data_IF_627190068396
#
_entry.id   IF_627190068396
#
_cell.length_a   1.000
_cell.length_b   1.000
_cell.length_c   1.000
_cell.angle_alpha   90.00
_cell.angle_beta   90.00
_cell.angle_gamma   90.00
#
_symmetry.space_group_name_H-M   'P 1'
#
loop_
_entity.id
_entity.type
_entity.pdbx_description
1 polymer ?
#
# COMPACT_ATOMS: atom_id res chain seq x y z
N UNK A 1 4.85 14.35 -11.06
CA UNK A 1 3.78 15.02 -10.23
C UNK A 1 4.99 15.52 -9.16
N UNK A 2 4.64 16.33 -8.31
CA UNK A 2 5.68 16.55 -7.03
C UNK A 2 5.30 16.13 -6.34
N UNK A 3 5.38 14.85 -5.37
CA UNK A 3 5.27 13.97 -4.68
C UNK A 3 5.20 14.67 -3.33
N UNK A 4 3.81 15.05 -2.92
CA UNK A 4 3.37 16.07 -1.59
C UNK A 4 4.37 15.61 -0.82
N UNK A 5 4.92 16.27 0.14
CA UNK A 5 6.28 15.81 1.28
C UNK A 5 5.47 14.96 2.26
N UNK A 6 6.11 13.13 2.43
CA UNK A 6 5.20 12.79 3.28
C UNK A 6 5.48 13.05 4.71
N UNK A 7 4.61 13.34 5.71
CA UNK A 7 5.03 13.56 7.14
C UNK A 7 5.19 12.29 7.71
N UNK A 8 6.29 11.84 8.88
CA UNK A 8 7.02 10.60 8.99
C UNK A 8 7.06 11.24 10.47
N UNK A 9 6.50 9.88 11.52
CA UNK A 9 7.61 10.46 12.94
C UNK A 9 8.71 9.90 12.79
N UNK A 10 9.76 10.98 13.60
CA UNK A 10 11.24 10.31 13.46
C UNK A 10 11.01 8.78 14.39
N UNK A 11 11.88 8.09 13.55
CA UNK A 11 12.65 6.30 14.03
C UNK A 11 12.41 6.39 15.42
N UNK A 12 12.90 7.26 16.31
CA UNK A 12 13.16 6.93 17.95
C UNK A 12 11.89 6.95 18.59
N UNK A 13 11.03 8.48 18.27
CA UNK A 13 9.70 8.38 18.33
C UNK A 13 9.10 7.49 18.43
N UNK A 14 8.67 6.47 17.67
CA UNK A 14 8.25 4.90 16.70
C UNK A 14 8.57 4.13 18.11
N UNK A 15 9.75 3.83 18.18
CA UNK A 15 10.27 3.09 18.93
C UNK A 15 9.98 3.11 20.17
N UNK A 16 10.17 4.35 20.74
CA UNK A 16 9.28 4.91 22.22
C UNK A 16 8.17 4.58 22.79
N UNK A 17 7.21 4.50 21.52
CA UNK A 17 5.57 4.34 21.40
C UNK A 17 5.61 2.76 20.97
N UNK A 18 6.55 2.02 20.42
CA UNK A 18 6.25 0.87 20.44
C UNK A 18 5.16 0.73 18.84
N UNK A 19 5.79 1.69 18.24
CA UNK A 19 4.68 1.71 17.00
C UNK A 19 5.28 1.55 15.64
N UNK A 20 4.41 1.02 14.47
CA UNK A 20 5.45 0.97 12.76
C UNK A 20 5.67 2.00 11.94
N UNK A 21 6.26 1.66 10.85
CA UNK A 21 6.80 2.93 9.99
C UNK A 21 5.49 3.02 9.48
N UNK A 22 5.01 4.31 9.58
CA UNK A 22 3.88 5.17 9.10
C UNK A 22 4.58 6.75 8.20
N UNK A 23 3.04 6.77 7.54
CA UNK A 23 3.36 8.09 6.80
C UNK A 23 1.94 8.57 6.62
N UNK A 24 1.96 10.35 6.60
CA UNK A 24 1.11 10.83 6.06
C UNK A 24 0.89 11.55 5.25
N UNK A 25 0.50 12.10 4.13
CA UNK A 25 -0.20 12.83 3.18
C UNK A 25 -1.34 13.54 3.44
N UNK A 26 -2.07 14.76 3.22
CA UNK A 26 -3.27 15.55 2.91
C UNK A 26 -4.05 15.55 1.53
N UNK A 27 -5.20 14.99 1.63
CA UNK A 27 -5.97 15.15 0.51
C UNK A 27 -7.12 16.01 0.73
N UNK A 28 -7.85 16.83 0.15
CA UNK A 28 -8.86 17.72 -0.17
C UNK A 28 -9.86 16.70 -0.77
N UNK A 29 -11.08 16.41 -0.11
CA UNK A 29 -11.92 15.67 -0.76
C UNK A 29 -13.49 15.95 0.21
N UNK A 30 -14.93 15.25 -0.62
CA UNK A 30 -15.95 15.65 -0.10
C UNK A 30 -15.95 14.65 1.41
N UNK A 31 -16.97 14.79 1.82
CA UNK A 31 -17.02 13.83 2.88
C UNK A 31 -17.38 12.24 3.03
N UNK A 32 -16.64 11.31 3.06
CA UNK A 32 -16.44 9.90 2.30
C UNK A 32 -18.11 8.98 2.62
N UNK A 33 -18.88 9.56 3.65
CA UNK A 33 -20.35 9.17 4.28
C UNK A 33 -20.80 9.19 2.64
N UNK A 34 -20.86 10.41 2.14
CA UNK A 34 -21.32 10.55 1.10
C UNK A 34 -21.39 9.63 -0.18
N UNK A 35 -20.29 8.38 0.00
CA UNK A 35 -19.48 7.79 -1.11
C UNK A 35 -18.65 8.64 -1.97
N UNK A 36 -18.19 7.09 -3.03
CA UNK A 36 -17.27 8.08 -4.00
C UNK A 36 -18.66 8.49 -5.22
N UNK A 37 -18.60 9.65 -5.92
CA UNK A 37 -18.94 10.47 -6.84
C UNK A 37 -19.67 9.08 -8.08
N UNK A 38 -20.94 9.54 -8.39
CA UNK A 38 -21.45 8.80 -9.98
C UNK A 38 -20.14 8.58 -10.91
N UNK A 39 -19.52 9.55 -11.13
CA UNK A 39 -18.78 9.34 -12.29
C UNK A 39 -17.52 8.87 -11.70
N UNK A 40 -16.73 9.05 -10.40
CA UNK A 40 -16.09 7.92 -10.01
C UNK A 40 -16.30 6.70 -9.95
N UNK A 41 -17.63 6.37 -9.40
CA UNK A 41 -17.99 4.46 -9.32
C UNK A 41 -17.72 4.25 -11.01
N UNK A 42 -18.72 5.09 -12.05
CA UNK A 42 -18.82 5.16 -13.48
C UNK A 42 -17.29 4.42 -14.54
N UNK A 43 -16.40 5.62 -13.99
CA UNK A 43 -15.18 5.45 -14.25
C UNK A 43 -14.38 3.79 -13.92
N UNK A 44 -14.47 3.65 -12.51
CA UNK A 44 -13.96 2.40 -11.72
C UNK A 44 -14.44 1.14 -12.49
N UNK A 45 -15.63 1.16 -12.66
CA UNK A 45 -16.38 0.52 -13.33
C UNK A 45 -15.97 -0.45 -14.94
N UNK A 46 -15.94 1.16 -15.52
CA UNK A 46 -15.29 0.72 -16.86
C UNK A 46 -13.62 0.80 -16.90
N UNK A 47 -12.36 1.25 -16.09
CA UNK A 47 -11.58 0.74 -16.03
C UNK A 47 -11.42 -0.52 -16.13
N UNK A 48 -12.09 -1.58 -15.23
CA UNK A 48 -11.64 -2.81 -14.62
C UNK A 48 -12.85 -3.91 -15.40
N UNK A 49 -14.10 -3.81 -16.17
CA UNK A 49 -14.69 -4.44 -17.04
C UNK A 49 -13.92 -4.59 -18.44
N UNK A 50 -12.64 -3.62 -19.06
CA UNK A 50 -12.22 -3.38 -20.18
C UNK A 50 -11.31 -4.66 -20.40
N UNK A 51 -10.97 -5.79 -21.11
CA UNK A 51 -10.03 -7.00 -21.53
C UNK A 51 -8.89 -5.74 -22.21
N UNK A 52 -7.36 -5.85 -21.61
CA UNK A 52 -6.45 -5.25 -21.98
C UNK A 52 -6.18 -5.65 -23.51
N UNK A 53 -6.78 -5.48 -24.66
CA UNK A 53 -6.65 -5.71 -25.70
C UNK A 53 -5.81 -4.35 -26.54
N UNK A 54 -4.80 -4.58 -27.74
CA UNK A 54 -4.32 -3.43 -28.05
C UNK A 54 -5.19 -1.99 -28.72
N UNK A 55 -6.48 -2.68 -28.63
CA UNK A 55 -7.52 -1.38 -29.80
C UNK A 55 -8.25 -0.96 -28.67
N UNK A 56 -8.48 -1.32 -27.49
CA UNK A 56 -9.08 -0.73 -26.02
C UNK A 56 -7.99 -0.73 -25.19
N UNK A 57 -6.75 -0.48 -25.12
CA UNK A 57 -5.67 0.33 -24.70
C UNK A 57 -5.57 1.42 -25.45
N UNK A 58 -5.49 1.94 -26.78
CA UNK A 58 -5.20 2.85 -27.15
C UNK A 58 -6.88 3.57 -27.08
N UNK A 59 -8.24 2.99 -27.29
CA UNK A 59 -9.30 3.57 -26.65
C UNK A 59 -9.37 4.46 -25.29
N UNK A 60 -9.26 3.50 -24.58
CA UNK A 60 -8.43 4.08 -23.31
C UNK A 60 -7.91 4.95 -22.68
N UNK A 61 -6.43 5.29 -23.40
CA UNK A 61 -5.59 6.10 -23.66
C UNK A 61 -5.93 7.37 -24.16
N UNK A 62 -6.84 7.05 -25.12
CA UNK A 62 -7.15 8.86 -25.37
C UNK A 62 -8.16 9.31 -24.55
N UNK A 63 -9.35 8.57 -24.59
CA UNK A 63 -10.56 8.64 -23.29
C UNK A 63 -9.81 9.31 -22.01
N UNK A 64 -8.79 8.46 -21.48
CA UNK A 64 -7.87 9.21 -20.03
C UNK A 64 -6.93 10.27 -20.49
N UNK A 65 -6.82 10.45 -21.25
CA UNK A 65 -6.10 11.76 -22.25
C UNK A 65 -7.41 13.24 -21.85
N UNK A 66 -8.62 12.54 -22.40
CA UNK A 66 -9.30 13.52 -22.44
C UNK A 66 -10.14 14.09 -21.19
N UNK A 67 -10.24 13.10 -20.28
CA UNK A 67 -10.63 12.78 -18.93
C UNK A 67 -9.64 13.43 -18.08
N UNK A 68 -7.76 13.15 -18.43
CA UNK A 68 -6.77 14.38 -17.74
C UNK A 68 -7.09 15.97 -17.98
N UNK A 69 -7.60 16.16 -19.42
CA UNK A 69 -7.48 17.68 -20.39
C UNK A 69 -8.44 18.14 -19.44
N UNK A 70 -9.79 17.64 -19.20
CA UNK A 70 -10.85 17.81 -18.61
C UNK A 70 -11.09 18.41 -17.04
N UNK A 71 -9.86 17.86 -16.56
CA UNK A 71 -9.66 17.45 -15.17
C UNK A 71 -8.75 18.97 -14.87
N UNK A 72 -7.47 18.87 -15.48
CA UNK A 72 -6.90 20.22 -15.67
C UNK A 72 -7.19 21.57 -15.97
N UNK A 73 -8.09 21.75 -16.96
CA UNK A 73 -8.24 23.08 -17.56
C UNK A 73 -10.15 23.22 -16.74
N UNK A 74 -10.55 22.24 -16.53
CA UNK A 74 -12.29 22.72 -16.17
C UNK A 74 -12.35 22.58 -14.64
N UNK A 75 -12.06 21.16 -14.58
CA UNK A 75 -11.88 20.96 -12.74
C UNK A 75 -11.34 21.76 -11.93
N UNK A 76 -10.19 22.08 -12.15
CA UNK A 76 -9.37 22.98 -10.62
C UNK A 76 -9.99 24.27 -10.86
N UNK A 77 -10.58 25.36 -11.75
CA UNK A 77 -11.19 26.16 -11.52
C UNK A 77 -12.18 26.13 -10.80
N UNK A 78 -12.78 24.85 -11.02
CA UNK A 78 -13.79 24.56 -10.10
C UNK A 78 -13.90 24.02 -8.86
N UNK A 79 -12.93 23.59 -8.46
CA UNK A 79 -12.50 22.84 -7.29
C UNK A 79 -12.34 24.30 -6.52
N UNK A 80 -11.45 24.97 -7.12
CA UNK A 80 -11.33 26.75 -6.44
C UNK A 80 -12.19 27.00 -6.09
N UNK A 81 -13.75 27.45 -6.53
CA UNK A 81 -15.02 27.73 -6.42
C UNK A 81 -16.05 27.01 -5.42
N UNK A 82 -15.46 25.51 -5.18
CA UNK A 82 -16.48 24.59 -4.65
C UNK A 82 -15.78 24.78 -2.69
N UNK A 83 -14.35 24.93 -2.85
CA UNK A 83 -13.57 24.55 -2.11
C UNK A 83 -13.69 25.75 -1.49
N UNK A 84 -14.39 27.43 -1.58
CA UNK A 84 -14.48 28.37 -1.23
C UNK A 84 -16.03 28.67 -0.91
N UNK A 85 -16.49 27.18 -1.11
CA UNK A 85 -18.15 27.24 -0.93
C UNK A 85 -18.12 26.66 0.33
N UNK A 86 -16.93 26.11 1.21
CA UNK A 86 -17.18 24.80 2.20
C UNK A 86 -17.66 23.67 1.78
N UNK A 87 -17.67 22.84 0.62
CA UNK A 87 -18.22 21.96 0.43
C UNK A 87 -17.22 20.83 0.72
N UNK A 88 -15.88 20.46 1.42
CA UNK A 88 -14.32 19.88 0.88
C UNK A 88 -13.98 19.92 2.44
N UNK A 89 -13.49 18.56 2.78
CA UNK A 89 -13.04 18.61 3.94
C UNK A 89 -11.28 18.52 3.77
N UNK A 90 -10.46 18.40 4.70
CA UNK A 90 -8.70 18.14 4.88
C UNK A 90 -9.08 16.86 5.21
N UNK A 91 -8.30 15.86 4.48
CA UNK A 91 -8.02 14.70 5.47
C UNK A 91 -6.59 14.16 5.43
N UNK A 92 -6.25 13.75 6.59
CA UNK A 92 -4.74 12.94 6.50
C UNK A 92 -5.22 11.60 6.21
N UNK A 93 -4.11 11.36 5.23
CA UNK A 93 -4.19 10.19 4.68
C UNK A 93 -2.77 9.38 4.64
N UNK A 94 -2.97 8.40 6.07
CA UNK A 94 -2.29 7.70 6.89
C UNK A 94 -2.22 6.42 5.73
N UNK A 95 -0.76 6.07 5.84
CA UNK A 95 -0.34 4.90 4.80
C UNK A 95 1.06 3.71 5.98
N UNK A 96 0.68 2.80 6.65
CA UNK A 96 1.31 2.15 7.66
C UNK A 96 2.07 0.85 7.13
N UNK A 97 3.13 0.65 7.68
CA UNK A 97 3.70 -0.85 7.38
C UNK A 97 2.29 -1.59 8.96
N UNK A 98 2.51 -2.75 8.03
CA UNK A 98 1.96 -3.88 8.82
C UNK A 98 2.61 -4.70 9.48
N UNK A 99 2.14 -4.77 11.26
CA UNK A 99 2.89 -5.75 11.48
C UNK A 99 2.91 -7.69 10.77
N UNK A 100 4.38 -8.04 10.83
CA UNK A 100 4.33 -9.56 10.26
C UNK A 100 3.31 -10.76 11.31
N UNK A 101 2.42 -10.97 10.87
CA UNK A 101 1.62 -12.03 11.76
C UNK A 101 1.86 -12.75 11.15
N UNK A 102 2.16 -13.76 11.70
CA UNK A 102 2.52 -15.83 11.91
C UNK A 102 1.22 -16.42 11.59
N UNK A 103 0.28 -16.12 11.67
CA UNK A 103 -1.15 -16.00 11.47
C UNK A 103 -1.48 -16.11 9.92
N UNK A 104 -1.06 -14.91 9.49
CA UNK A 104 -1.59 -14.85 7.92
C UNK A 104 -0.68 -15.62 6.85
N UNK A 105 -1.66 -16.33 5.85
CA UNK A 105 -1.13 -16.89 4.99
C UNK A 105 -1.61 -16.57 3.61
N UNK A 106 -0.27 -17.30 2.69
CA UNK A 106 -1.47 -17.39 1.37
C UNK A 106 -0.88 -18.91 1.31
N UNK A 107 -2.22 -19.48 0.84
CA UNK A 107 -2.50 -21.09 0.48
C UNK A 107 -3.06 -21.05 -1.23
N UNK A 108 -2.69 -22.40 -1.59
CA UNK A 108 -3.21 -23.25 -2.55
C UNK A 108 -4.52 -23.36 -2.43
N UNK A 109 -5.56 -22.26 -3.35
CA UNK A 109 -7.11 -22.96 -3.46
C UNK A 109 -7.35 -24.31 -4.04
N UNK A 110 -8.62 -24.67 -4.07
CA UNK A 110 -9.19 -26.18 -4.50
C UNK A 110 -9.48 -25.53 -5.93
N UNK A 111 -9.63 -24.20 -6.42
CA UNK A 111 -9.80 -23.46 -7.69
C UNK A 111 -8.68 -23.16 -9.14
N UNK A 112 -8.81 -23.86 -10.15
CA UNK A 112 -7.44 -23.52 -10.94
C UNK A 112 -8.24 -22.31 -12.22
N UNK A 113 -6.88 -21.55 -12.06
CA UNK A 113 -7.14 -20.37 -12.79
C UNK A 113 -7.27 -21.14 -14.40
N UNK A 114 -7.55 -20.51 -15.49
CA UNK A 114 -7.18 -20.51 -17.17
C UNK A 114 -6.21 -21.36 -17.40
N UNK A 115 -5.20 -20.84 -16.75
CA UNK A 115 -3.84 -21.60 -17.43
C UNK A 115 -3.58 -23.38 -16.36
N UNK A 116 -4.74 -23.64 -15.48
CA UNK A 116 -4.85 -24.83 -14.85
C UNK A 116 -4.09 -24.87 -13.21
N UNK A 117 -3.44 -23.56 -13.02
CA UNK A 117 -2.76 -23.17 -12.00
C UNK A 117 -3.45 -23.08 -10.35
N UNK A 118 -3.55 -23.65 -9.58
CA UNK A 118 -4.27 -23.48 -8.48
C UNK A 118 -4.12 -22.06 -7.75
N UNK A 119 -4.82 -21.43 -8.00
CA UNK A 119 -5.50 -20.33 -7.54
C UNK A 119 -4.54 -19.83 -6.12
N UNK A 120 -4.45 -18.98 -6.06
CA UNK A 120 -4.00 -18.39 -4.48
C UNK A 120 -5.28 -18.16 -3.54
N UNK A 121 -5.43 -18.54 -2.61
CA UNK A 121 -6.16 -17.73 -1.21
C UNK A 121 -5.62 -17.55 -0.08
N UNK A 122 -5.82 -16.17 0.22
CA UNK A 122 -5.12 -15.11 1.29
C UNK A 122 -6.18 -15.05 2.32
N UNK A 123 -5.58 -15.71 3.63
CA UNK A 123 -5.75 -15.01 4.89
C UNK A 123 -5.19 -14.40 5.04
N UNK A 124 -5.51 -13.56 5.19
CA UNK A 124 -4.75 -11.95 6.03
C UNK A 124 -5.38 -11.35 6.97
N UNK A 125 -4.54 -11.33 8.33
CA UNK A 125 -4.85 -10.84 9.37
C UNK A 125 -4.50 -9.50 10.02
N UNK A 126 -5.10 -8.24 10.25
CA UNK A 126 -4.32 -7.70 11.11
C UNK A 126 -4.47 -7.58 12.54
N UNK A 127 -3.44 -7.20 13.24
CA UNK A 127 -3.30 -7.57 14.91
C UNK A 127 -3.84 -5.81 15.59
N UNK A 128 -3.67 -5.71 16.72
CA UNK A 128 -3.97 -5.16 17.20
C UNK A 128 -3.15 -3.59 17.36
N UNK A 129 -1.72 -4.09 16.96
CA UNK A 129 -0.54 -3.04 16.67
C UNK A 129 -0.81 -2.31 15.61
N UNK A 130 -1.92 -2.69 14.53
CA UNK A 130 -1.94 -2.04 13.27
C UNK A 130 -2.64 -1.04 13.26
N UNK A 131 -3.71 -0.70 13.85
CA UNK A 131 -4.42 0.05 14.71
C UNK A 131 -3.76 1.29 15.43
N UNK A 132 -3.16 0.29 16.40
CA UNK A 132 -2.55 1.27 17.93
C UNK A 132 -1.72 2.22 17.13
N UNK A 133 -0.72 1.74 15.86
CA UNK A 133 -0.01 2.75 15.47
C UNK A 133 -0.43 3.66 14.88
N UNK A 134 -1.69 3.51 14.00
CA UNK A 134 -2.50 4.18 13.48
C UNK A 134 -2.94 5.60 14.38
N UNK A 135 -3.74 4.97 15.47
CA UNK A 135 -3.81 5.73 16.38
C UNK A 135 -2.79 7.00 16.90
N UNK A 136 -1.52 6.52 17.85
CA UNK A 136 -0.36 6.84 17.92
C UNK A 136 -0.02 7.93 17.38
N UNK A 137 0.09 7.74 15.74
CA UNK A 137 0.14 8.55 14.89
C UNK A 137 -0.18 9.64 14.59
N UNK A 138 -1.87 9.46 14.86
CA UNK A 138 -2.79 10.72 15.30
C UNK A 138 -3.25 11.33 16.15
N UNK A 139 -2.47 10.98 16.85
CA UNK A 139 -2.37 11.48 18.17
C UNK A 139 -1.19 12.91 18.32
N UNK A 140 -0.14 12.00 18.03
CA UNK A 140 1.37 12.82 17.88
C UNK A 140 1.28 13.99 16.74
N UNK A 141 0.27 13.53 15.69
CA UNK A 141 0.55 14.72 14.55
C UNK A 141 -1.01 16.00 15.21
N UNK A 142 -1.74 14.94 15.96
CA UNK A 142 -2.96 16.25 16.21
C UNK A 142 -2.10 17.21 17.49
N UNK A 143 -1.55 16.64 18.62
CA UNK A 143 -0.91 17.12 19.14
C UNK A 143 0.03 18.42 18.42
N UNK A 144 1.16 17.99 17.33
CA UNK A 144 2.05 18.65 16.69
C UNK A 144 0.71 19.75 15.79
N UNK A 145 -0.04 19.80 15.30
CA UNK A 145 -0.74 20.67 15.09
C UNK A 145 -1.55 21.64 15.96
N UNK A 146 -2.30 21.64 17.27
CA UNK A 146 -2.44 22.07 18.10
C UNK A 146 -0.98 23.38 18.80
N UNK A 147 -0.15 21.93 18.85
CA UNK A 147 1.05 23.27 19.20
C UNK A 147 1.64 24.14 17.99
N UNK A 148 1.73 23.84 17.14
CA UNK A 148 1.68 24.95 15.70
C UNK A 148 0.71 25.98 15.48
N UNK A 149 -0.51 25.97 16.21
CA UNK A 149 -1.66 26.23 15.92
C UNK A 149 -2.15 26.32 14.71
N UNK A 150 -2.15 25.01 13.95
CA UNK A 150 -2.50 24.75 12.27
C UNK A 150 -3.84 24.18 12.24
N UNK A 151 -4.63 23.84 13.88
CA UNK A 151 -5.68 23.39 13.71
C UNK A 151 -6.03 21.99 15.24
N UNK A 152 -7.21 21.45 14.78
CA UNK A 152 -7.54 20.72 15.07
C UNK A 152 -7.97 19.54 14.30
N UNK A 153 -6.81 18.26 14.55
CA UNK A 153 -7.37 16.53 14.11
C UNK A 153 -8.32 15.88 15.17
N UNK A 154 -9.14 15.18 14.37
CA UNK A 154 -10.10 14.43 14.83
C UNK A 154 -9.78 13.14 14.17
N UNK A 155 -9.56 12.39 14.53
CA UNK A 155 -9.71 10.45 14.38
C UNK A 155 -10.74 10.08 13.74
N UNK A 156 -10.51 9.16 13.28
CA UNK A 156 -12.05 8.37 12.83
C UNK A 156 -13.00 7.71 14.42
N UNK A 157 -14.01 7.65 14.45
CA UNK A 157 -14.44 6.61 14.97
C UNK A 157 -13.98 5.21 15.15
N UNK A 158 -13.93 4.39 14.00
CA UNK A 158 -13.52 3.49 14.26
C UNK A 158 -12.05 3.17 14.85
N UNK A 159 -11.34 4.12 14.08
CA UNK A 159 -10.03 3.52 15.16
C UNK A 159 -9.80 3.84 16.68
N UNK A 160 -10.68 4.38 17.19
CA UNK A 160 -10.97 4.59 18.46
C UNK A 160 -11.83 3.53 19.24
N UNK A 161 -12.77 2.76 18.24
CA UNK A 161 -13.70 1.92 19.01
C UNK A 161 -13.38 0.36 19.70
N UNK A 162 -11.79 0.31 19.29
CA UNK A 162 -11.31 -0.80 20.24
C UNK A 162 -11.45 -2.16 19.41
N UNK A 163 -12.80 -2.43 18.40
CA UNK A 163 -12.71 -3.35 17.70
C UNK A 163 -11.59 -4.11 16.85
N UNK A 164 -11.51 -4.92 15.87
CA UNK A 164 -10.66 -4.95 14.91
C UNK A 164 -10.76 -4.75 13.17
N UNK A 165 -11.44 -4.37 13.01
CA UNK A 165 -12.40 -4.21 11.99
C UNK A 165 -11.94 -3.28 11.41
N UNK A 166 -11.57 -2.95 10.19
CA UNK A 166 -10.99 -2.22 9.22
C UNK A 166 -12.26 -2.09 7.81
N UNK A 167 -12.56 -0.29 8.13
CA UNK A 167 -13.76 -0.12 7.29
C UNK A 167 -13.45 0.02 5.87
N UNK A 168 -13.74 -0.52 4.61
CA UNK A 168 -13.60 -0.37 3.46
C UNK A 168 -13.88 0.97 2.62
N UNK A 169 -13.04 2.07 2.73
CA UNK A 169 -13.57 3.27 2.10
C UNK A 169 -13.19 3.22 0.49
N UNK A 170 -14.07 3.36 -0.31
CA UNK A 170 -13.83 3.75 -1.73
C UNK A 170 -13.53 4.75 -2.31
N UNK A 171 -13.15 6.27 -1.29
CA UNK A 171 -12.44 7.50 -1.39
C UNK A 171 -11.37 7.39 -1.36
N UNK A 172 -10.98 6.31 -0.85
CA UNK A 172 -9.55 6.40 -0.05
C UNK A 172 -8.85 4.83 -0.94
N UNK A 173 -9.33 4.10 -1.20
CA UNK A 173 -8.57 2.57 -1.48
C UNK A 173 -10.43 1.83 -2.58
N UNK A 174 -9.66 1.40 -3.66
CA UNK A 174 -10.54 0.84 -4.41
C UNK A 174 -10.44 -0.43 -4.59
N UNK A 175 -10.45 -1.25 -3.31
CA UNK A 175 -10.32 -2.89 -3.09
C UNK A 175 -10.22 -2.98 -2.14
N UNK A 176 -10.96 -4.19 -1.10
CA UNK A 176 -11.06 -4.56 0.37
C UNK A 176 -9.85 -5.27 0.98
N UNK A 177 -9.02 -5.86 0.37
CA UNK A 177 -7.78 -6.21 0.16
C UNK A 177 -6.46 -5.17 0.90
N UNK A 178 -6.97 -3.73 0.68
CA UNK A 178 -6.23 -2.86 0.86
C UNK A 178 -5.08 -2.22 -0.27
N UNK A 179 -3.91 -2.18 -0.13
CA UNK A 179 -3.39 -1.73 -1.16
C UNK A 179 -2.30 -2.54 -1.73
N UNK A 180 -1.46 -2.30 -3.46
CA UNK A 180 -1.30 -3.12 -4.12
C UNK A 180 0.62 -3.80 -3.98
N UNK A 181 0.47 -3.72 -2.32
CA UNK A 181 2.27 -4.27 -2.06
C UNK A 181 2.07 -5.04 -0.78
N UNK A 182 2.22 -6.17 -1.39
CA UNK A 182 1.92 -8.08 -0.60
C UNK A 182 3.40 -8.21 -0.78
N UNK A 183 3.95 -8.69 0.52
CA UNK A 183 5.36 -8.87 0.79
C UNK A 183 5.33 -10.33 1.71
N UNK A 184 6.51 -10.40 1.67
CA UNK A 184 6.89 -11.77 3.08
C UNK A 184 6.28 -12.87 2.81
N UNK A 185 6.01 -13.60 1.84
CA UNK A 185 5.23 -14.50 1.45
C UNK A 185 6.09 -15.50 1.47
N UNK A 186 8.00 -15.41 1.12
CA UNK A 186 9.05 -16.58 0.68
C UNK A 186 10.23 -15.38 1.53
N UNK A 187 9.91 -15.06 2.49
CA UNK A 187 10.86 -13.88 3.56
C UNK A 187 12.48 -14.38 3.54
N UNK A 188 13.39 -13.78 3.37
CA UNK A 188 14.24 -14.12 3.80
C UNK A 188 14.45 -14.24 5.72
N UNK A 189 15.40 -15.06 5.62
CA UNK A 189 15.69 -15.88 7.44
C UNK A 189 17.32 -16.25 7.51
N UNK A 190 17.75 -16.05 8.51
CA UNK A 190 18.94 -17.24 9.17
C UNK A 190 18.37 -18.58 9.35
N UNK A 191 17.94 -18.90 9.09
CA UNK A 191 17.11 -20.21 9.23
C UNK A 191 15.94 -20.36 8.58
N UNK A 192 15.81 -21.64 8.03
CA UNK A 192 14.72 -22.34 7.33
C UNK A 192 12.98 -22.33 8.77
N UNK A 193 13.60 -22.93 9.76
CA UNK A 193 12.17 -22.17 10.61
C UNK A 193 11.75 -21.24 10.46
N UNK A 194 12.61 -20.11 10.06
CA UNK A 194 11.65 -18.71 10.31
C UNK A 194 11.49 -18.19 8.99
N UNK A 195 11.93 -19.25 7.97
CA UNK A 195 11.72 -18.35 6.56
C UNK A 195 11.77 -18.85 5.12
N UNK A 196 12.15 -18.83 4.02
CA UNK A 196 12.03 -19.61 3.29
C UNK A 196 13.36 -19.61 2.19
N UNK A 197 13.82 -18.15 2.21
CA UNK A 197 14.94 -18.14 1.50
C UNK A 197 16.10 -17.69 2.49
N UNK A 198 17.47 -17.38 2.43
CA UNK A 198 18.75 -17.22 3.24
C UNK A 198 18.48 -15.59 2.98
N UNK A 199 19.56 -14.67 3.02
CA UNK A 199 19.95 -14.25 3.01
C UNK A 199 20.46 -13.10 1.48
N UNK A 200 20.77 -14.36 0.38
CA UNK A 200 21.08 -13.97 -0.97
C UNK A 200 19.95 -14.90 -1.56
N UNK A 201 18.50 -14.69 -1.06
CA UNK A 201 17.29 -14.82 -1.78
C UNK A 201 17.74 -16.51 -2.49
N UNK A 202 18.10 -17.33 -1.78
CA UNK A 202 18.47 -18.64 -2.08
C UNK A 202 17.87 -19.85 -1.02
N UNK A 203 17.17 -20.56 -1.49
CA UNK A 203 15.76 -21.15 -0.84
C UNK A 203 16.48 -22.28 0.56
N UNK A 204 16.16 -22.24 1.07
CA UNK A 204 16.69 -23.12 2.16
C UNK A 204 17.02 -24.74 2.00
N UNK A 205 17.43 -25.32 1.95
CA UNK A 205 18.41 -26.55 1.61
C UNK A 205 18.14 -26.82 -0.05
N UNK A 206 18.71 -25.48 -1.03
CA UNK A 206 18.43 -25.71 -2.28
C UNK A 206 19.57 -24.60 -2.55
N UNK A 207 20.64 -25.15 -3.22
CA UNK A 207 21.79 -24.40 -3.19
C UNK A 207 21.51 -23.52 -5.01
N UNK A 208 21.46 -23.78 -5.98
CA UNK A 208 20.40 -23.65 -7.06
C UNK A 208 19.02 -22.90 -7.95
N UNK A 209 18.24 -22.92 -6.16
CA UNK A 209 17.03 -22.33 -6.05
C UNK A 209 17.12 -21.20 -5.18
N UNK A 210 16.28 -19.68 -6.23
CA UNK A 210 16.58 -18.57 -5.67
C UNK A 210 15.11 -17.54 -6.06
N UNK A 211 14.22 -17.07 -5.53
CA UNK A 211 13.22 -16.49 -5.38
C UNK A 211 13.76 -15.22 -5.36
N UNK A 212 13.24 -14.06 -6.40
CA UNK A 212 13.49 -12.48 -6.51
C UNK A 212 11.83 -12.00 -6.70
N UNK A 213 11.98 -11.01 -5.41
CA UNK A 213 10.48 -10.30 -5.61
C UNK A 213 10.15 -9.75 -4.41
N UNK A 214 8.72 -9.02 -3.98
CA UNK A 214 8.82 -8.64 -2.85
C UNK A 214 8.21 -9.76 -1.74
N UNK A 215 7.98 -10.96 -2.14
CA UNK A 215 7.46 -12.12 -1.20
C UNK A 215 9.46 -12.48 -0.37
N UNK A 216 10.56 -12.08 -0.68
CA UNK A 216 11.51 -12.00 -0.33
C UNK A 216 11.73 -11.30 0.76
N UNK A 217 10.53 -9.67 1.21
CA UNK A 217 11.09 -9.04 2.12
C UNK A 217 10.49 -9.52 3.54
N UNK A 218 11.51 -8.73 4.81
CA UNK A 218 11.17 -9.42 6.22
C UNK A 218 10.39 -8.87 6.76
N UNK A 219 10.20 -7.13 6.34
CA UNK A 219 9.19 -6.59 6.68
C UNK A 219 8.53 -5.63 5.57
N UNK A 220 7.61 -4.99 6.28
CA UNK A 220 6.96 -4.45 5.08
C UNK A 220 7.28 -2.67 5.24
N UNK A 221 6.64 -1.49 4.41
CA UNK A 221 6.89 -0.45 4.86
C UNK A 221 5.93 0.32 4.28
N UNK A 222 5.81 1.54 4.24
CA UNK A 222 4.70 2.75 4.29
C UNK A 222 5.39 3.25 2.27
N UNK A 223 6.70 3.39 2.43
CA UNK A 223 6.55 3.41 1.10
C UNK A 223 6.71 2.24 0.13
N UNK A 224 7.06 2.45 -1.46
CA UNK A 224 6.39 1.68 -2.28
C UNK A 224 7.76 0.85 -2.31
N UNK A 225 7.71 -0.66 -2.78
CA UNK A 225 8.35 -1.47 -2.40
C UNK A 225 9.58 -1.54 -3.92
N UNK A 226 9.18 -0.81 -4.87
CA UNK A 226 9.82 -0.90 -6.16
C UNK A 226 11.47 -0.98 -6.07
N UNK A 227 11.56 0.46 -5.45
CA UNK A 227 13.19 0.42 -5.60
C UNK A 227 13.88 -0.39 -4.98
N UNK A 228 13.51 -0.77 -3.43
CA UNK A 228 14.23 -1.81 -2.65
C UNK A 228 14.14 -2.97 -3.28
N UNK A 229 13.07 -3.69 -4.19
CA UNK A 229 12.81 -4.96 -4.72
C UNK A 229 14.11 -4.41 -5.93
N UNK A 230 13.93 -3.98 -6.78
CA UNK A 230 14.94 -3.66 -7.60
C UNK A 230 16.36 -3.59 -7.31
N UNK A 231 16.63 -3.46 -6.23
CA UNK A 231 18.10 -3.45 -5.17
C UNK A 231 18.46 -4.80 -4.83
N UNK A 232 17.39 -5.47 -4.21
CA UNK A 232 17.34 -6.97 -4.23
C UNK A 232 17.68 -7.80 -5.04
N UNK A 233 16.94 -7.36 -6.43
CA UNK A 233 17.56 -8.08 -7.47
C UNK A 233 18.43 -8.14 -8.28
N UNK A 234 19.14 -6.67 -8.36
CA UNK A 234 20.31 -6.68 -8.68
C UNK A 234 21.73 -7.21 -7.52
N UNK A 235 21.74 -7.32 -6.27
CA UNK A 235 22.21 -8.35 -5.32
C UNK A 235 22.33 -9.55 -5.57
N UNK A 236 21.11 -10.16 -6.05
CA UNK A 236 20.81 -11.67 -6.39
C UNK A 236 21.86 -11.93 -7.54
N UNK A 237 21.64 -10.82 -8.75
CA UNK A 237 22.53 -11.13 -10.00
C UNK A 237 24.12 -11.10 -9.75
N UNK A 238 24.19 -9.90 -8.99
CA UNK A 238 25.53 -10.40 -8.31
C UNK A 238 26.12 -11.37 -7.91
N UNK A 239 25.26 -12.10 -6.77
CA UNK A 239 25.84 -13.28 -6.31
C UNK A 239 25.83 -14.49 -7.63
N UNK A 240 24.66 -14.34 -8.45
CA UNK A 240 24.55 -15.78 -9.13
C UNK A 240 25.56 -15.42 -9.86
N UNK A 241 26.50 -14.21 -10.22
CA UNK A 241 27.36 -14.62 -11.09
C UNK A 241 28.95 -14.93 -10.57
N UNK A 242 28.63 -14.23 -8.79
CA UNK A 242 29.85 -14.90 -8.32
C UNK A 242 30.02 -16.63 -7.97
N UNK A 243 28.48 -17.46 -8.03
CA UNK A 243 28.21 -18.41 -8.11
C UNK A 243 29.10 -19.09 -9.47
N UNK A 244 29.01 -18.62 -10.64
CA UNK A 244 29.09 -19.31 -12.18
C UNK A 244 30.39 -18.81 -11.98
N UNK A 245 31.28 -18.10 -11.59
CA UNK A 245 32.65 -17.43 -11.87
C UNK A 245 33.68 -18.67 -10.98
N UNK A 246 33.02 -19.08 -10.17
CA UNK A 246 33.27 -20.39 -8.86
C UNK A 246 33.33 -21.95 -9.62
N UNK A 247 32.75 -22.17 -10.34
CA UNK A 247 32.07 -23.08 -11.47
C UNK A 247 33.15 -23.27 -12.76
N UNK A 248 33.90 -22.04 -13.21
CA UNK A 248 34.31 -21.92 -14.80
C UNK A 248 36.08 -22.03 -14.18
#
# INVERSE_FOLDING_TARGET
MPVAPAMVLPPALQQQLGILNSAATFNLQKDPDRGASLSKRTYMNLKHALSPTTSKRLLWQTWRGGLNWLQRHVSMPLLRTVVKAKRMNLYVMARAEQAPNPDSRVCLSAERDALGCQRADLDWRLCALDKETMLQFGRVLGQEFDRLGLGKLTTCEWLEDGRPEWPVDMTVGNHPIGGYHHMGTTRMSTSPKNGVVDANCTVHGYHNLHIAGSSVFTTGGWANPTLTLLALAHRLGDHLNSLMDKES
#
